data_IF_650149360642
#
_entry.id   IF_650149360642
#
_cell.length_a   1.000
_cell.length_b   1.000
_cell.length_c   1.000
_cell.angle_alpha   90.00
_cell.angle_beta   90.00
_cell.angle_gamma   90.00
#
_symmetry.space_group_name_H-M   'P 1'
#
loop_
_entity.id
_entity.type
_entity.pdbx_description
1 polymer ?
#
# COMPACT_ATOMS: atom_id res chain seq x y z
N UNK A 1 1.61 14.82 36.50
CA UNK A 1 0.21 14.93 36.11
C UNK A 1 0.72 14.83 34.68
N UNK A 2 0.21 13.44 34.20
CA UNK A 2 0.94 12.78 32.60
C UNK A 2 -0.43 13.39 31.65
N UNK A 3 0.37 14.08 30.51
CA UNK A 3 -0.22 14.62 29.55
C UNK A 3 -0.99 13.28 28.82
N UNK A 4 -2.17 13.36 28.86
CA UNK A 4 -3.31 12.85 28.03
C UNK A 4 -2.51 12.51 26.43
N UNK A 5 -1.48 12.16 25.96
CA UNK A 5 -1.17 11.16 24.41
C UNK A 5 -1.37 10.12 23.92
N UNK A 6 -2.47 9.64 24.97
CA UNK A 6 -2.48 8.21 24.88
C UNK A 6 -3.77 7.63 24.01
N UNK A 7 -4.55 8.64 23.63
CA UNK A 7 -6.11 8.15 23.05
C UNK A 7 -5.97 8.24 21.68
N UNK A 8 -4.66 7.76 21.12
CA UNK A 8 -4.92 7.68 19.17
C UNK A 8 -5.11 5.87 19.36
N UNK A 9 -6.02 5.75 18.29
CA UNK A 9 -5.69 4.02 18.13
C UNK A 9 -4.14 4.09 16.91
N UNK A 10 -3.95 2.67 17.07
CA UNK A 10 -2.80 2.80 17.02
C UNK A 10 -2.83 1.80 14.97
N UNK A 11 -2.67 2.64 14.04
CA UNK A 11 -2.15 1.67 12.83
C UNK A 11 -2.18 0.40 12.73
N UNK A 12 -1.92 -0.27 13.37
CA UNK A 12 -2.07 -1.80 13.25
C UNK A 12 -3.33 -2.40 13.99
N UNK A 13 -4.24 -1.50 14.86
CA UNK A 13 -5.29 -1.54 15.47
C UNK A 13 -6.49 -1.72 13.97
N UNK A 14 -6.04 -0.59 13.24
CA UNK A 14 -7.10 0.00 11.79
C UNK A 14 -6.82 -0.86 11.02
N UNK A 15 -5.37 -1.70 11.30
CA UNK A 15 -5.57 -2.74 10.09
C UNK A 15 -6.10 -3.61 10.19
N UNK A 16 -5.92 -4.82 11.55
CA UNK A 16 -6.41 -5.47 11.97
C UNK A 16 -8.31 -5.38 12.00
N UNK A 17 -8.91 -4.26 12.58
CA UNK A 17 -10.14 -4.11 12.00
C UNK A 17 -10.81 -4.17 10.56
N UNK A 18 -9.77 -3.46 10.07
CA UNK A 18 -9.93 -3.60 8.40
C UNK A 18 -9.78 -5.20 7.40
N UNK A 19 -8.94 -5.11 8.05
CA UNK A 19 -8.96 -7.04 7.86
C UNK A 19 -9.88 -8.07 8.50
N UNK A 20 -10.11 -7.46 9.24
CA UNK A 20 -11.64 -8.74 10.10
C UNK A 20 -12.70 -8.57 9.09
N UNK A 21 -13.20 -7.31 9.12
CA UNK A 21 -14.20 -6.34 7.86
C UNK A 21 -14.37 -7.23 6.69
N UNK A 22 -13.06 -6.88 5.77
CA UNK A 22 -12.65 -7.79 4.57
C UNK A 22 -12.99 -9.12 4.10
N UNK A 23 -12.04 -10.04 5.88
CA UNK A 23 -12.32 -11.57 5.72
C UNK A 23 -13.69 -12.18 6.33
N UNK A 24 -14.61 -11.20 6.68
CA UNK A 24 -16.14 -10.96 7.40
C UNK A 24 -15.80 -12.00 8.61
N UNK A 25 -14.48 -12.65 9.21
CA UNK A 25 -13.87 -13.21 10.04
C UNK A 25 -12.93 -13.34 10.93
N UNK A 26 -12.69 -12.90 12.13
CA UNK A 26 -11.71 -13.45 13.26
C UNK A 26 -10.52 -14.52 12.96
N UNK A 27 -10.87 -15.73 12.20
CA UNK A 27 -10.23 -16.58 12.00
C UNK A 27 -9.39 -16.52 11.11
N UNK A 28 -10.15 -16.47 10.16
CA UNK A 28 -9.50 -15.62 8.50
C UNK A 28 -8.73 -14.36 8.62
N UNK A 29 -9.04 -13.73 9.51
CA UNK A 29 -8.01 -12.47 9.19
C UNK A 29 -7.15 -12.97 10.04
N UNK A 30 -6.80 -13.94 11.32
CA UNK A 30 -5.94 -14.26 11.55
C UNK A 30 -4.97 -14.92 11.20
N UNK A 31 -5.21 -15.79 10.38
CA UNK A 31 -4.57 -15.96 9.13
C UNK A 31 -4.13 -15.77 8.11
N UNK A 32 -4.42 -14.63 7.82
CA UNK A 32 -4.10 -13.59 6.86
C UNK A 32 -3.01 -12.78 7.30
N UNK A 33 -2.64 -12.44 8.63
CA UNK A 33 -2.25 -11.24 9.37
C UNK A 33 -1.13 -12.23 10.07
N UNK A 34 -1.08 -13.42 10.19
CA UNK A 34 -0.25 -14.46 10.51
C UNK A 34 -0.27 -14.43 12.54
N UNK A 35 -1.29 -13.62 12.73
CA UNK A 35 -1.40 -14.03 14.45
C UNK A 35 -2.60 -14.61 14.76
N UNK A 36 -2.75 -15.13 15.89
CA UNK A 36 -3.80 -15.70 16.82
C UNK A 36 -4.88 -15.10 16.67
N UNK A 37 -6.25 -16.12 16.65
CA UNK A 37 -7.37 -15.80 16.69
C UNK A 37 -7.85 -14.61 17.68
N UNK A 38 -7.44 -14.96 18.86
CA UNK A 38 -7.03 -14.60 20.37
C UNK A 38 -6.64 -13.04 20.43
N UNK A 39 -5.59 -12.98 19.49
CA UNK A 39 -5.08 -11.71 19.89
C UNK A 39 -5.46 -10.55 18.33
N UNK A 40 -6.17 -10.92 17.52
CA UNK A 40 -7.10 -10.52 16.65
C UNK A 40 -8.15 -9.82 17.21
N UNK A 41 -8.84 -10.63 18.28
CA UNK A 41 -10.44 -10.36 19.08
C UNK A 41 -9.93 -9.38 20.16
N UNK A 42 -8.57 -9.57 21.00
CA UNK A 42 -7.81 -8.12 21.79
C UNK A 42 -6.99 -7.24 21.04
N UNK A 43 -7.09 -6.79 19.68
CA UNK A 43 -6.53 -5.96 19.11
C UNK A 43 -7.77 -4.96 18.88
N UNK A 44 -8.82 -6.00 18.24
CA UNK A 44 -10.47 -5.34 18.05
C UNK A 44 -10.84 -4.78 19.35
N UNK A 45 -11.11 -5.35 20.89
CA UNK A 45 -11.31 -4.76 21.89
C UNK A 45 -10.52 -3.66 22.36
N UNK A 46 -9.41 -3.84 22.31
CA UNK A 46 -8.44 -1.99 22.48
C UNK A 46 -9.07 -1.19 21.57
N UNK A 47 -9.00 -1.29 20.50
CA UNK A 47 -9.37 -0.68 19.46
C UNK A 47 -10.80 0.44 19.70
N UNK A 48 -12.02 -0.74 20.25
CA UNK A 48 -13.22 -0.04 20.57
C UNK A 48 -13.35 0.64 21.65
N UNK A 49 -12.68 -0.08 23.22
CA UNK A 49 -11.74 1.03 24.37
C UNK A 49 -11.45 2.55 23.97
N UNK A 50 -10.34 2.39 22.50
CA UNK A 50 -9.82 3.62 22.47
C UNK A 50 -11.01 4.41 21.88
N UNK A 51 -11.64 4.21 21.04
CA UNK A 51 -12.78 5.12 20.31
C UNK A 51 -14.12 4.99 21.69
N UNK A 52 -14.22 4.43 22.18
CA UNK A 52 -15.35 3.77 22.93
C UNK A 52 -16.30 3.82 22.24
N UNK A 53 -16.38 2.90 21.38
CA UNK A 53 -17.69 2.57 20.57
C UNK A 53 -17.28 1.48 20.36
N UNK A 54 -18.72 0.61 19.63
CA UNK A 54 -18.40 -0.65 19.49
C UNK A 54 -18.16 -0.75 17.75
N UNK A 55 -17.48 -1.34 17.28
CA UNK A 55 -17.39 -1.35 15.93
C UNK A 55 -18.25 -2.72 15.01
N UNK A 56 -18.06 -3.73 15.91
CA UNK A 56 -18.61 -5.30 15.18
C UNK A 56 -19.93 -5.61 16.24
N UNK A 57 -20.90 -5.98 15.88
CA UNK A 57 -21.95 -6.70 16.05
C UNK A 57 -20.82 -8.62 15.96
N UNK A 58 -20.89 -8.63 17.41
CA UNK A 58 -20.51 -10.16 17.43
C UNK A 58 -21.44 -10.79 17.69
N UNK A 59 -21.71 -11.62 16.35
CA UNK A 59 -23.06 -13.22 16.83
C UNK A 59 -21.97 -13.98 16.28
N UNK A 60 -22.36 -15.59 16.52
CA UNK A 60 -21.49 -16.89 16.94
C UNK A 60 -21.77 -17.31 15.43
N UNK A 61 -22.42 -16.86 14.52
CA UNK A 61 -22.34 -17.25 13.40
C UNK A 61 -21.81 -16.16 12.42
N UNK A 62 -22.00 -14.37 12.62
CA UNK A 62 -21.75 -13.62 11.49
C UNK A 62 -20.88 -12.32 11.86
N UNK A 63 -20.00 -11.90 11.60
CA UNK A 63 -19.22 -10.16 12.24
C UNK A 63 -20.35 -9.29 10.51
N UNK A 64 -21.07 -8.30 11.60
CA UNK A 64 -21.75 -7.19 11.14
C UNK A 64 -20.91 -6.07 11.66
N UNK A 65 -20.95 -5.25 10.85
CA UNK A 65 -20.66 -3.72 11.42
C UNK A 65 -21.61 -3.14 12.02
N UNK A 66 -21.29 -2.10 12.82
CA UNK A 66 -22.23 -0.91 13.54
C UNK A 66 -21.80 0.55 12.61
N UNK A 67 -22.75 1.07 12.42
CA UNK A 67 -22.96 2.13 11.94
C UNK A 67 -21.65 3.20 12.44
N UNK A 68 -21.36 3.27 13.89
CA UNK A 68 -20.22 3.66 14.05
C UNK A 68 -18.21 2.61 13.42
N UNK A 69 -18.95 1.58 13.31
CA UNK A 69 -17.73 0.67 12.62
C UNK A 69 -17.41 1.17 11.24
N UNK A 70 -18.80 1.34 10.05
CA UNK A 70 -18.83 2.25 9.14
C UNK A 70 -17.74 3.58 9.01
N UNK A 71 -18.04 4.10 10.00
CA UNK A 71 -17.52 5.49 9.68
C UNK A 71 -15.90 5.31 9.86
N UNK A 72 -15.81 4.34 10.97
CA UNK A 72 -13.98 4.15 11.43
C UNK A 72 -13.86 3.38 10.17
N UNK A 73 -14.50 2.34 9.69
CA UNK A 73 -13.86 1.91 8.15
C UNK A 73 -13.39 2.50 7.37
N UNK A 74 -14.25 3.59 6.75
CA UNK A 74 -13.79 4.88 6.38
C UNK A 74 -13.00 5.62 6.45
N UNK A 75 -12.74 6.16 7.44
CA UNK A 75 -11.82 6.72 8.04
C UNK A 75 -10.12 6.14 8.10
N UNK A 76 -10.04 4.94 8.64
CA UNK A 76 -9.16 4.23 8.82
C UNK A 76 -8.53 4.01 7.54
N UNK A 77 -9.43 3.32 6.25
CA UNK A 77 -9.05 2.74 4.87
C UNK A 77 -8.28 4.39 4.25
N UNK A 78 -8.57 5.92 4.84
CA UNK A 78 -8.06 7.01 4.53
C UNK A 78 -6.74 6.98 4.81
N UNK A 79 -6.63 7.11 6.17
CA UNK A 79 -5.71 7.34 7.22
C UNK A 79 -4.68 6.34 6.65
N UNK A 80 -4.34 5.24 6.64
CA UNK A 80 -3.84 4.40 6.19
C UNK A 80 -3.25 4.50 4.85
N UNK A 81 -4.08 5.37 4.37
CA UNK A 81 -3.92 5.22 2.80
C UNK A 81 -3.09 6.51 2.81
N UNK A 82 -2.96 7.65 2.98
CA UNK A 82 -2.62 8.90 3.69
C UNK A 82 -0.93 8.43 4.22
N UNK A 83 -0.88 7.27 4.63
CA UNK A 83 0.25 7.11 5.65
C UNK A 83 1.36 6.41 4.71
N UNK A 84 0.72 5.49 4.24
CA UNK A 84 1.54 4.88 2.86
C UNK A 84 1.80 5.56 1.79
N UNK A 85 1.17 6.91 1.30
CA UNK A 85 1.69 7.62 0.65
C UNK A 85 2.32 8.65 0.83
N UNK A 86 2.57 9.08 2.41
CA UNK A 86 3.46 10.00 2.85
C UNK A 86 4.77 9.05 2.79
N UNK A 87 4.82 7.77 3.43
CA UNK A 87 6.18 6.86 3.57
C UNK A 87 6.50 6.52 2.20
N UNK A 88 5.69 6.12 0.84
CA UNK A 88 6.31 6.61 -0.42
C UNK A 88 6.61 7.99 -0.94
N UNK A 89 6.43 8.60 -0.50
CA UNK A 89 6.69 10.44 -0.96
C UNK A 89 8.44 10.25 -0.05
N UNK A 90 8.30 10.09 1.10
CA UNK A 90 9.59 9.98 1.66
C UNK A 90 10.90 8.92 1.41
N UNK A 91 10.16 7.74 0.63
CA UNK A 91 10.81 6.32 0.21
C UNK A 91 11.18 7.32 -1.34
N UNK A 92 10.62 7.69 -2.34
CA UNK A 92 11.04 8.51 -3.09
C UNK A 92 12.03 9.50 -3.35
N UNK A 93 11.92 10.03 -2.24
CA UNK A 93 12.93 10.96 -1.65
C UNK A 93 13.75 11.22 -1.29
N UNK A 94 14.04 9.89 -0.77
CA UNK A 94 15.61 8.88 -0.09
C UNK A 94 15.93 7.91 -1.24
N UNK A 95 15.65 7.61 -2.54
CA UNK A 95 15.58 6.54 -3.22
C UNK A 95 15.85 7.12 -4.67
N UNK A 96 17.14 8.14 -5.06
CA UNK A 96 17.83 8.08 -6.82
C UNK A 96 17.02 6.43 -7.24
N UNK A 97 16.22 6.56 -8.37
CA UNK A 97 15.80 5.67 -9.21
C UNK A 97 17.76 4.51 -9.50
N UNK A 98 17.69 3.73 -9.48
CA UNK A 98 19.05 2.81 -9.24
C UNK A 98 18.75 1.81 -10.27
N UNK A 99 19.36 1.00 -10.55
CA UNK A 99 19.25 -1.12 -11.66
C UNK A 99 19.41 -0.14 -13.06
N UNK A 100 19.04 -1.05 -13.60
CA UNK A 100 18.60 -1.36 -15.38
C UNK A 100 17.13 -1.01 -15.51
N UNK A 101 17.48 0.11 -16.93
CA UNK A 101 16.09 0.48 -17.07
C UNK A 101 15.74 -0.13 -18.90
N UNK A 102 15.55 -0.67 -19.10
CA UNK A 102 15.50 -1.45 -20.34
C UNK A 102 13.97 -0.69 -21.39
N UNK A 103 14.05 -0.22 -22.45
CA UNK A 103 13.14 0.35 -22.97
C UNK A 103 13.52 0.12 -24.66
N UNK A 104 11.80 -0.17 -25.14
CA UNK A 104 12.27 -0.31 -26.46
C UNK A 104 10.83 0.15 -27.46
N UNK A 105 11.37 0.47 -28.40
CA UNK A 105 10.59 1.73 -29.45
C UNK A 105 11.42 1.69 -30.59
N UNK A 106 10.17 2.14 -31.43
CA UNK A 106 9.94 2.30 -32.75
C UNK A 106 11.31 3.25 -33.26
N UNK A 107 11.95 3.26 -34.41
CA UNK A 107 13.30 3.93 -34.62
C UNK A 107 13.21 5.41 -34.74
N UNK A 108 11.55 6.11 -35.20
CA UNK A 108 11.56 7.21 -35.33
C UNK A 108 11.40 7.66 -34.26
N UNK A 109 10.21 7.21 -33.10
CA UNK A 109 10.33 7.98 -31.93
C UNK A 109 11.30 7.97 -30.94
N UNK A 110 12.23 6.80 -31.32
CA UNK A 110 12.94 6.08 -30.20
C UNK A 110 13.99 7.12 -30.02
N UNK A 111 14.48 7.64 -31.60
CA UNK A 111 15.49 8.76 -32.02
C UNK A 111 15.04 10.09 -31.13
N UNK A 112 13.92 10.36 -31.98
CA UNK A 112 13.60 11.81 -32.01
C UNK A 112 13.18 12.25 -30.18
N UNK A 113 12.54 11.20 -29.77
CA UNK A 113 11.93 11.49 -28.47
C UNK A 113 12.09 11.19 -26.95
N UNK A 114 12.83 9.63 -27.40
CA UNK A 114 12.97 9.04 -26.20
C UNK A 114 14.75 9.01 -25.65
N UNK A 115 15.43 8.98 -26.74
CA UNK A 115 16.90 9.07 -26.35
C UNK A 115 17.32 10.25 -25.85
N UNK A 116 16.61 11.18 -26.58
CA UNK A 116 16.71 12.74 -25.52
C UNK A 116 16.54 12.81 -24.28
N UNK A 117 15.16 11.85 -23.88
CA UNK A 117 14.99 11.69 -22.44
C UNK A 117 15.62 10.94 -21.46
N UNK A 118 16.23 9.28 -22.08
CA UNK A 118 17.13 9.15 -21.22
C UNK A 118 18.72 9.47 -21.24
N UNK A 119 18.96 10.74 -21.94
CA UNK A 119 19.86 11.26 -21.84
C UNK A 119 20.06 12.22 -20.66
N UNK A 120 18.79 12.91 -20.78
CA UNK A 120 18.08 14.07 -19.56
C UNK A 120 17.92 12.97 -18.06
N UNK A 121 17.75 12.08 -17.85
CA UNK A 121 17.23 11.16 -16.52
C UNK A 121 19.06 10.44 -16.37
N UNK A 122 19.39 10.00 -17.19
CA UNK A 122 21.18 9.59 -16.91
C UNK A 122 21.82 10.88 -16.46
N UNK A 123 21.58 11.94 -16.74
CA UNK A 123 22.63 13.06 -16.20
C UNK A 123 21.60 13.43 -14.39
N UNK A 124 20.61 12.79 -14.09
CA UNK A 124 19.79 13.38 -13.24
C UNK A 124 20.09 12.17 -12.44
N UNK A 125 20.06 10.96 -12.96
CA UNK A 125 19.67 9.67 -12.07
C UNK A 125 21.02 8.38 -12.57
N UNK A 126 22.52 8.83 -12.21
CA UNK A 126 23.46 8.24 -12.72
C UNK A 126 23.73 6.69 -12.01
N UNK A 127 23.06 6.09 -11.39
CA UNK A 127 22.26 4.71 -10.78
C UNK A 127 21.93 4.05 -11.49
N UNK A 128 21.07 4.47 -12.72
CA UNK A 128 20.14 3.86 -13.40
C UNK A 128 21.38 3.71 -14.95
N UNK A 129 21.24 1.58 -15.34
CA UNK A 129 21.99 1.36 -16.25
C UNK A 129 20.69 1.09 -17.46
N UNK A 130 20.51 2.73 -18.58
CA UNK A 130 19.65 2.62 -19.50
C UNK A 130 20.15 2.01 -20.55
N UNK A 131 19.89 1.30 -21.19
CA UNK A 131 19.14 0.19 -22.29
C UNK A 131 17.76 0.83 -23.23
N UNK A 132 18.47 1.43 -24.38
CA UNK A 132 17.30 1.34 -25.43
C UNK A 132 17.68 0.59 -26.95
N UNK A 133 16.04 -0.25 -26.73
CA UNK A 133 16.88 -1.16 -28.10
C UNK A 133 15.53 -0.34 -29.15
N UNK A 134 16.11 0.06 -30.16
CA UNK A 134 15.33 0.44 -31.34
C UNK A 134 14.84 -0.36 -32.45
N UNK A 135 13.18 -0.47 -33.02
CA UNK A 135 13.18 -1.38 -33.65
C UNK A 135 12.57 -0.48 -35.16
N UNK A 136 12.33 -1.14 -36.14
CA UNK A 136 11.93 -0.86 -37.31
C UNK A 136 10.39 -1.61 -37.67
N UNK A 137 10.11 -2.31 -36.56
CA UNK A 137 8.91 -2.63 -36.59
C UNK A 137 8.33 -2.65 -34.84
N UNK A 138 6.43 -2.40 -35.16
CA UNK A 138 5.74 -2.38 -34.12
C UNK A 138 6.19 -4.16 -33.55
N UNK A 139 7.35 -3.98 -32.06
CA UNK A 139 7.54 -5.21 -31.17
C UNK A 139 6.50 -5.23 -30.02
N UNK A 140 6.04 -6.49 -30.11
CA UNK A 140 4.97 -6.82 -29.27
C UNK A 140 6.14 -7.32 -27.85
N UNK A 141 6.65 -6.36 -26.87
CA UNK A 141 7.29 -6.87 -25.55
C UNK A 141 6.85 -8.04 -24.72
N UNK A 142 5.83 -8.72 -24.79
CA UNK A 142 5.17 -9.63 -23.83
C UNK A 142 5.62 -10.88 -24.42
N UNK A 143 5.55 -11.11 -25.98
CA UNK A 143 5.44 -12.23 -26.53
C UNK A 143 6.69 -12.57 -26.87
N UNK A 144 8.26 -11.67 -26.85
CA UNK A 144 10.12 -11.71 -27.34
C UNK A 144 10.60 -12.20 -26.12
N UNK A 145 9.63 -12.21 -24.58
CA UNK A 145 10.28 -12.93 -23.25
C UNK A 145 11.69 -11.95 -23.05
N UNK A 146 11.61 -10.52 -23.14
CA UNK A 146 12.79 -9.71 -22.40
C UNK A 146 11.81 -9.23 -21.05
#
# INVERSE_FOLDING_TARGET
MNTNRDQFPLPEDLKVFLTVVRKNGFASAAEELGYSPAYISKRISVLETTLATRLLHRTTRRIALTDDGERVRVWAEKLLGDLDDFLGEIAEARHQPSGSLHICSSFGFGRNHVAPAICKLSQTYPKLEMRLDVFDRVVDIVSEGF
#
